data_IF_715853831329
#
_entry.id   IF_715853831329
#
_cell.length_a   1.000
_cell.length_b   1.000
_cell.length_c   1.000
_cell.angle_alpha   90.00
_cell.angle_beta   90.00
_cell.angle_gamma   90.00
#
_symmetry.space_group_name_H-M   'P 1'
#
loop_
_entity.id
_entity.type
_entity.pdbx_description
1 polymer ?
#
# COMPACT_ATOMS: atom_id res chain seq x y z
N UNK A 1 3.21 -21.02 -25.35
CA UNK A 1 1.85 -20.31 -25.17
C UNK A 1 1.88 -19.43 -24.16
N UNK A 2 2.54 -18.29 -24.29
CA UNK A 2 2.87 -17.54 -23.24
C UNK A 2 1.34 -16.90 -22.34
N UNK A 3 0.63 -17.33 -21.43
CA UNK A 3 -0.06 -16.68 -20.73
C UNK A 3 -0.44 -15.02 -20.86
N UNK A 4 -1.74 -14.59 -21.48
CA UNK A 4 -1.69 -12.74 -21.78
C UNK A 4 -1.63 -12.37 -20.01
N UNK A 5 -0.63 -11.63 -20.17
CA UNK A 5 -0.11 -10.66 -19.17
C UNK A 5 -1.26 -9.68 -19.15
N UNK A 6 -2.26 -9.81 -17.37
CA UNK A 6 -3.29 -8.45 -17.44
C UNK A 6 -2.51 -7.89 -16.39
N UNK A 7 -3.12 -6.28 -16.50
CA UNK A 7 -3.16 -5.52 -15.43
C UNK A 7 -3.11 -6.11 -13.90
N UNK A 8 -2.46 -5.68 -12.57
CA UNK A 8 -2.98 -6.49 -11.95
C UNK A 8 -4.00 -5.45 -10.83
N UNK A 9 -4.39 -4.01 -11.52
CA UNK A 9 -5.05 -3.39 -10.66
C UNK A 9 -6.28 -3.07 -11.84
N UNK A 10 -6.47 -3.23 -12.47
CA UNK A 10 -7.71 -2.93 -13.51
C UNK A 10 -8.00 -4.38 -14.61
N UNK A 11 -7.20 -5.40 -14.60
CA UNK A 11 -7.34 -6.12 -15.29
C UNK A 11 -7.64 -6.14 -16.98
N UNK A 12 -6.98 -5.15 -17.46
CA UNK A 12 -6.86 -4.49 -18.35
C UNK A 12 -5.91 -5.16 -18.94
N UNK A 13 -6.42 -5.39 -20.43
CA UNK A 13 -4.96 -5.95 -21.57
C UNK A 13 -3.99 -5.51 -22.12
N UNK A 14 -4.16 -4.31 -22.04
CA UNK A 14 -3.37 -3.34 -23.04
C UNK A 14 -2.28 -2.98 -22.01
N UNK A 15 -1.21 -4.06 -22.50
CA UNK A 15 0.24 -4.09 -21.32
C UNK A 15 1.24 -3.93 -22.43
N UNK A 16 1.86 -3.49 -22.30
CA UNK A 16 3.21 -2.85 -22.89
C UNK A 16 4.69 -2.98 -22.08
N UNK A 17 6.01 -3.48 -22.82
CA UNK A 17 6.95 -3.22 -21.98
C UNK A 17 7.53 -1.91 -21.34
N UNK A 18 7.77 -1.42 -20.20
CA UNK A 18 7.86 0.41 -19.85
C UNK A 18 9.39 0.32 -19.76
N UNK A 19 9.64 -0.96 -19.14
CA UNK A 19 11.38 -0.34 -19.07
C UNK A 19 12.09 -1.96 -18.51
N UNK A 20 13.01 -1.98 -18.53
CA UNK A 20 14.07 -3.07 -17.97
C UNK A 20 15.44 -2.66 -17.06
N UNK A 21 15.42 -3.25 -15.79
CA UNK A 21 16.94 -3.04 -15.07
C UNK A 21 17.74 -4.38 -15.73
N UNK A 22 18.65 -4.93 -14.10
CA UNK A 22 19.76 -5.79 -14.49
C UNK A 22 18.46 -6.87 -13.79
N UNK A 23 17.83 -6.52 -12.98
CA UNK A 23 17.11 -7.86 -12.67
C UNK A 23 15.89 -8.25 -13.38
N UNK A 24 14.92 -6.92 -13.16
CA UNK A 24 13.85 -7.40 -13.52
C UNK A 24 13.21 -6.56 -14.75
N UNK A 25 12.23 -6.55 -15.56
CA UNK A 25 11.86 -6.15 -16.62
C UNK A 25 9.87 -5.46 -15.99
N UNK A 26 9.38 -4.53 -16.23
CA UNK A 26 8.83 -3.50 -16.09
C UNK A 26 7.74 -3.29 -17.08
N UNK A 27 6.68 -3.46 -16.57
CA UNK A 27 5.14 -3.37 -17.71
C UNK A 27 4.53 -2.04 -17.44
N UNK A 28 3.68 -1.77 -18.27
CA UNK A 28 2.85 -0.44 -18.19
C UNK A 28 1.84 -0.64 -18.59
N UNK A 29 0.42 -0.58 -17.84
CA UNK A 29 -1.14 -0.73 -18.22
C UNK A 29 -1.30 0.53 -19.11
N UNK A 30 -1.64 0.35 -20.48
CA UNK A 30 -2.42 1.55 -21.28
C UNK A 30 -3.71 2.12 -20.78
N UNK A 31 -4.50 1.43 -20.03
CA UNK A 31 -6.04 1.52 -19.22
C UNK A 31 -5.76 2.61 -17.97
N UNK A 32 -4.76 2.09 -17.15
CA UNK A 32 -4.74 3.00 -16.11
C UNK A 32 -3.42 3.30 -15.62
N UNK A 33 -2.64 3.26 -16.55
CA UNK A 33 -0.74 3.71 -15.91
C UNK A 33 -0.25 3.07 -15.01
N UNK A 34 -0.50 2.24 -14.79
CA UNK A 34 0.04 1.28 -13.42
C UNK A 34 1.55 0.45 -14.31
N UNK A 35 2.51 1.04 -13.44
CA UNK A 35 3.85 0.08 -13.75
C UNK A 35 4.12 -0.59 -12.78
N UNK A 36 4.30 -1.72 -13.49
CA UNK A 36 3.77 -3.13 -12.55
C UNK A 36 5.32 -4.31 -13.28
N UNK A 37 5.92 -5.16 -12.29
CA UNK A 37 6.57 -6.43 -12.42
C UNK A 37 5.70 -7.64 -12.71
N UNK A 38 6.03 -8.47 -14.24
CA UNK A 38 5.66 -9.43 -14.31
C UNK A 38 5.52 -10.40 -13.15
N UNK A 39 4.59 -11.47 -12.73
CA UNK A 39 4.07 -12.21 -11.78
C UNK A 39 5.57 -12.90 -11.06
N UNK A 40 6.28 -13.63 -12.13
CA UNK A 40 7.66 -14.57 -12.09
C UNK A 40 8.50 -13.47 -11.11
N UNK A 41 8.50 -12.19 -11.38
CA UNK A 41 9.27 -11.46 -10.06
C UNK A 41 8.68 -11.18 -8.72
N UNK A 42 7.52 -11.55 -8.61
CA UNK A 42 7.30 -11.48 -6.98
C UNK A 42 7.98 -12.35 -6.07
N UNK A 43 8.21 -12.06 -5.24
CA UNK A 43 8.48 -12.43 -4.16
C UNK A 43 7.97 -13.66 -3.30
N UNK A 44 8.39 -14.72 -2.57
CA UNK A 44 7.70 -15.51 -2.00
C UNK A 44 7.42 -15.04 -0.78
N UNK A 45 6.38 -15.67 0.04
CA UNK A 45 6.03 -14.88 1.90
C UNK A 45 7.25 -14.97 2.70
N UNK A 46 8.42 -16.00 2.62
CA UNK A 46 9.80 -15.36 3.45
C UNK A 46 10.22 -14.68 3.35
N UNK A 47 10.15 -14.48 1.53
CA UNK A 47 11.54 -13.64 1.26
C UNK A 47 10.73 -11.83 1.38
N UNK A 48 9.67 -11.84 1.36
CA UNK A 48 8.65 -10.45 1.65
C UNK A 48 9.07 -10.35 3.16
N UNK A 49 8.69 -10.89 3.67
CA UNK A 49 8.87 -11.01 5.35
C UNK A 49 9.95 -10.60 5.93
N UNK A 50 11.40 -11.40 4.78
CA UNK A 50 12.68 -11.10 5.29
C UNK A 50 12.69 -9.82 5.14
N UNK A 51 12.43 -9.33 3.88
CA UNK A 51 12.50 -7.82 3.31
C UNK A 51 11.55 -6.69 4.20
N UNK A 52 10.99 -6.72 4.60
CA UNK A 52 9.95 -6.17 5.74
C UNK A 52 10.79 -6.13 7.06
N UNK A 53 11.24 -7.01 7.79
CA UNK A 53 12.29 -7.26 8.55
C UNK A 53 13.02 -6.43 8.96
N UNK A 54 13.35 -6.21 7.69
CA UNK A 54 14.84 -4.25 7.93
C UNK A 54 14.41 -3.14 8.43
N UNK A 55 13.24 -3.02 7.96
CA UNK A 55 12.56 -1.72 8.01
C UNK A 55 12.52 -1.31 10.13
N UNK A 56 12.96 -0.22 10.78
CA UNK A 56 12.91 0.04 11.66
C UNK A 56 11.94 1.06 11.82
N UNK A 57 10.41 0.45 12.39
CA UNK A 57 9.22 1.82 12.23
C UNK A 57 9.47 1.79 14.00
N UNK A 58 10.04 2.54 15.11
CA UNK A 58 9.62 3.26 15.86
C UNK A 58 8.41 4.08 16.43
N UNK A 59 7.53 3.33 16.67
CA UNK A 59 6.54 4.59 16.97
C UNK A 59 6.75 5.59 17.59
N UNK A 60 7.96 6.10 17.98
CA UNK A 60 8.29 7.25 18.60
C UNK A 60 9.05 8.38 18.53
N UNK A 61 9.59 7.55 16.58
CA UNK A 61 10.84 8.13 16.18
C UNK A 61 10.50 9.67 15.44
N UNK A 62 10.90 10.65 15.40
CA UNK A 62 9.94 11.92 14.90
C UNK A 62 9.98 12.46 14.03
N UNK A 63 10.95 11.35 13.09
CA UNK A 63 10.94 12.02 11.76
C UNK A 63 10.45 10.82 11.19
N UNK A 64 9.93 9.91 11.45
CA UNK A 64 8.79 9.17 11.14
C UNK A 64 7.55 8.98 11.13
N UNK A 65 6.92 9.51 12.29
CA UNK A 65 6.06 10.32 12.36
C UNK A 65 5.85 11.59 11.47
N UNK A 66 6.71 12.38 11.50
CA UNK A 66 6.88 13.42 10.52
C UNK A 66 6.41 13.16 8.95
N UNK A 67 6.68 12.02 8.81
CA UNK A 67 6.66 11.37 7.54
C UNK A 67 5.35 11.12 7.20
N UNK A 68 4.72 10.72 8.37
CA UNK A 68 3.36 9.42 8.23
C UNK A 68 2.09 11.15 8.64
N UNK A 69 2.47 11.95 8.87
CA UNK A 69 1.56 13.16 9.45
C UNK A 69 1.40 13.96 7.67
N UNK A 70 1.81 13.07 6.70
CA UNK A 70 1.55 13.53 4.97
C UNK A 70 0.76 12.87 4.82
N UNK A 71 0.02 12.22 5.30
CA UNK A 71 -1.39 11.58 5.31
C UNK A 71 -2.40 11.70 6.70
N UNK A 72 -1.51 11.69 7.76
CA UNK A 72 -2.38 11.65 9.18
C UNK A 72 -3.22 13.23 9.06
N UNK A 73 -2.64 13.80 8.46
CA UNK A 73 -3.11 15.40 8.74
C UNK A 73 -4.56 15.68 7.68
N UNK A 74 -4.31 15.51 7.16
CA UNK A 74 -5.31 15.37 5.63
C UNK A 74 -6.36 14.64 5.72
N UNK A 75 -6.17 13.63 6.50
CA UNK A 75 -7.08 12.34 6.63
C UNK A 75 -8.04 12.96 7.53
N UNK A 76 -7.56 13.32 9.02
CA UNK A 76 -7.93 13.89 9.85
C UNK A 76 -9.07 15.07 10.09
N UNK A 77 -8.70 15.80 8.89
CA UNK A 77 -9.60 16.87 8.44
C UNK A 77 -10.82 17.12 8.04
N UNK A 78 -10.78 15.32 7.16
CA UNK A 78 -12.08 15.15 6.57
C UNK A 78 -12.68 14.35 7.38
N UNK A 79 -11.97 13.73 8.46
CA UNK A 79 -13.01 12.87 9.65
C UNK A 79 -13.71 13.58 10.76
N UNK A 80 -15.47 12.97 10.98
CA UNK A 80 -15.84 13.41 12.19
C UNK A 80 -14.90 12.88 13.67
N UNK A 81 -15.14 13.76 15.06
CA UNK A 81 -15.13 12.90 16.10
C UNK A 81 -15.23 11.61 16.17
N UNK A 82 -14.09 11.40 17.17
CA UNK A 82 -14.17 9.51 17.53
C UNK A 82 -14.28 9.08 16.36
N UNK A 83 -13.97 8.67 15.11
CA UNK A 83 -14.34 8.27 13.79
C UNK A 83 -13.39 6.54 14.31
N UNK A 84 -14.43 5.71 13.37
CA UNK A 84 -13.58 4.66 13.47
C UNK A 84 -12.55 3.96 12.12
N UNK A 85 -11.56 3.53 12.13
CA UNK A 85 -11.13 3.35 11.41
C UNK A 85 -9.90 2.04 10.63
N UNK A 86 -9.69 1.92 10.16
CA UNK A 86 -8.76 0.05 9.71
C UNK A 86 -7.04 1.00 9.40
N UNK A 87 -6.06 0.56 9.92
CA UNK A 87 -4.47 0.81 9.46
C UNK A 87 -4.16 -0.56 8.96
N UNK A 88 -4.27 -0.51 7.61
CA UNK A 88 -4.20 -1.67 6.57
C UNK A 88 -2.82 -1.94 6.56
N UNK A 89 -1.98 -2.95 6.39
CA UNK A 89 -0.45 -3.00 6.14
C UNK A 89 0.58 -1.91 7.19
N UNK A 90 -0.38 -2.44 8.81
CA UNK A 90 0.19 -1.61 9.83
C UNK A 90 1.74 -1.75 10.60
N UNK A 91 2.35 -3.06 9.13
CA UNK A 91 4.07 -3.48 9.68
C UNK A 91 4.10 -4.07 11.04
N UNK A 92 5.05 -4.07 11.63
CA UNK A 92 5.62 -4.36 13.21
C UNK A 92 5.46 -3.12 14.14
N UNK A 93 5.55 -2.00 13.37
CA UNK A 93 5.38 -0.52 14.83
C UNK A 93 4.18 0.28 13.76
N UNK A 94 2.65 0.03 14.22
CA UNK A 94 1.76 0.85 13.89
C UNK A 94 1.83 2.32 14.19
N UNK A 95 2.93 2.84 13.98
CA UNK A 95 3.21 4.50 14.58
C UNK A 95 1.61 5.58 14.11
N UNK A 96 1.27 5.09 12.41
CA UNK A 96 0.12 6.38 12.01
C UNK A 96 -1.04 5.55 12.79
N UNK A 97 -1.60 4.51 12.85
CA UNK A 97 -2.43 4.20 14.08
C UNK A 97 -2.38 4.51 15.60
N UNK A 98 -1.00 4.46 15.81
CA UNK A 98 -0.71 5.43 17.03
C UNK A 98 -0.92 6.77 17.46
N UNK A 99 -0.69 7.98 16.66
CA UNK A 99 -0.56 8.95 15.98
C UNK A 99 -2.48 9.54 15.66
N UNK A 100 -2.88 8.21 15.04
CA UNK A 100 -4.72 8.40 14.77
C UNK A 100 -5.56 8.36 15.98
N UNK A 101 -5.06 7.32 17.23
CA UNK A 101 -5.73 7.09 18.45
C UNK A 101 -4.80 8.45 19.48
N UNK A 102 -3.74 8.74 19.49
CA UNK A 102 -4.03 10.50 20.31
C UNK A 102 -4.73 11.04 20.15
N UNK A 103 -5.41 11.23 18.85
CA UNK A 103 -6.32 12.23 18.12
C UNK A 103 -7.90 11.77 18.61
N UNK A 104 -8.06 10.76 19.44
CA UNK A 104 -9.13 10.10 20.14
C UNK A 104 -9.96 9.60 18.55
N UNK A 105 -9.75 8.99 17.89
CA UNK A 105 -9.77 7.54 16.53
C UNK A 105 -9.75 6.47 17.06
N UNK A 106 -10.66 5.82 16.74
CA UNK A 106 -10.95 4.40 16.83
C UNK A 106 -10.23 3.20 15.79
N UNK A 107 -8.86 3.04 16.00
CA UNK A 107 -8.12 2.25 14.69
C UNK A 107 -7.94 0.73 14.74
N UNK A 108 -8.35 -0.06 14.12
CA UNK A 108 -8.20 -1.65 14.15
C UNK A 108 -6.84 -2.09 13.30
N UNK A 109 -5.87 -2.89 13.30
CA UNK A 109 -4.91 -2.98 12.44
C UNK A 109 -5.82 -4.12 12.02
N UNK A 110 -4.63 -3.99 10.66
CA UNK A 110 -4.41 -5.54 10.03
C UNK A 110 -2.93 -5.21 9.18
N UNK A 111 -2.45 -6.36 9.45
CA UNK A 111 -1.14 -6.79 8.72
C UNK A 111 -0.83 -8.30 7.92
N UNK A 112 -1.07 -8.87 7.11
CA UNK A 112 -0.26 -10.36 7.25
C UNK A 112 0.57 -11.17 7.75
N UNK A 113 1.71 -10.16 8.22
CA UNK A 113 2.72 -10.79 9.12
C UNK A 113 3.01 -10.19 10.24
N UNK A 114 2.66 -9.01 10.75
CA UNK A 114 2.39 -8.64 11.88
C UNK A 114 1.23 -8.31 13.11
N UNK A 115 0.35 -8.07 12.26
CA UNK A 115 -1.12 -8.48 12.60
C UNK A 115 -2.18 -8.90 12.03
N UNK A 116 -1.92 -10.52 11.94
CA UNK A 116 -2.55 -11.21 11.40
C UNK A 116 -3.90 -11.90 11.47
N UNK A 117 -4.40 -11.14 12.35
CA UNK A 117 -6.31 -11.86 12.81
C UNK A 117 -6.97 -10.96 11.49
N UNK A 118 -7.63 -11.25 11.28
CA UNK A 118 -8.56 -11.49 9.63
C UNK A 118 -9.50 -10.29 10.10
N UNK A 119 -10.08 -10.43 11.89
CA UNK A 119 -11.29 -10.09 12.02
C UNK A 119 -11.67 -8.71 11.78
N UNK A 120 -10.59 -7.59 11.80
CA UNK A 120 -11.00 -6.23 10.74
C UNK A 120 -11.18 -5.91 9.84
N UNK A 121 -11.27 -7.39 8.99
CA UNK A 121 -11.18 -7.46 7.80
C UNK A 121 -12.65 -7.48 7.20
N UNK A 122 -13.99 -7.95 8.41
CA UNK A 122 -15.01 -7.61 8.31
C UNK A 122 -15.69 -6.68 9.25
N UNK A 123 -15.09 -5.88 9.59
CA UNK A 123 -15.65 -4.31 9.66
C UNK A 123 -15.91 -3.59 8.64
N UNK A 124 -16.77 -2.15 9.83
CA UNK A 124 -17.26 -1.38 8.47
C UNK A 124 -16.90 0.09 9.23
N UNK A 125 -16.13 1.10 8.19
CA UNK A 125 -15.01 1.89 9.12
C UNK A 125 -15.65 3.61 8.09
N UNK A 126 -14.63 4.67 9.07
CA UNK A 126 -15.34 5.92 8.00
C UNK A 126 -14.08 6.27 7.41
N UNK A 127 -13.22 5.14 7.78
CA UNK A 127 -11.57 6.14 7.28
C UNK A 127 -10.66 4.55 7.17
N UNK A 128 -10.29 4.24 6.18
CA UNK A 128 -9.13 3.07 6.33
C UNK A 128 -7.97 4.06 5.60
N UNK A 129 -6.53 3.47 6.09
CA UNK A 129 -5.28 3.61 6.31
C UNK A 129 -4.58 2.76 5.02
N UNK A 130 -3.48 3.20 4.39
CA UNK A 130 -2.74 2.29 3.52
C UNK A 130 -1.46 3.03 3.09
N UNK A 131 -0.43 3.04 4.11
CA UNK A 131 1.18 3.93 3.92
C UNK A 131 1.87 2.78 3.48
N UNK A 132 2.69 3.17 2.32
CA UNK A 132 3.41 2.65 1.61
C UNK A 132 3.27 0.93 1.87
N UNK A 133 2.48 0.84 1.34
CA UNK A 133 1.61 -0.85 1.16
C UNK A 133 1.06 -1.32 0.04
N UNK A 134 0.96 0.13 -0.55
CA UNK A 134 -0.28 -0.54 -2.39
C UNK A 134 0.76 -1.12 -3.18
N UNK A 135 1.77 -0.96 -3.02
CA UNK A 135 3.35 -0.73 -4.11
C UNK A 135 3.45 -2.52 -3.60
N UNK A 136 3.06 -3.26 -2.50
CA UNK A 136 3.73 -4.13 -2.30
C UNK A 136 2.84 -5.48 -2.78
N UNK A 137 1.06 -4.97 -3.13
CA UNK A 137 0.38 -5.69 -3.20
C UNK A 137 0.59 -6.86 -4.82
N UNK A 138 0.87 -7.85 -4.41
CA UNK A 138 0.26 -8.92 -6.13
C UNK A 138 -1.07 -8.34 -6.89
N UNK A 139 -1.79 -8.52 -5.96
CA UNK A 139 -2.89 -8.39 -6.61
C UNK A 139 -3.68 -7.11 -5.91
N UNK A 140 -3.34 -5.65 -5.91
CA UNK A 140 -4.01 -4.67 -5.82
C UNK A 140 -5.39 -4.31 -6.36
N UNK A 141 -5.68 -4.67 -7.42
CA UNK A 141 -7.25 -4.48 -7.82
C UNK A 141 -8.18 -5.24 -6.50
N UNK A 142 -7.87 -6.35 -6.13
CA UNK A 142 -8.79 -7.39 -4.86
C UNK A 142 -8.57 -6.56 -4.11
N UNK A 143 -7.54 -6.39 -3.68
CA UNK A 143 -7.82 -5.25 -2.20
C UNK A 143 -7.56 -4.17 -2.49
N UNK A 144 -7.45 -3.31 -2.97
CA UNK A 144 -8.25 -1.99 -2.91
C UNK A 144 -10.06 -2.00 -3.04
N UNK A 145 -10.39 -3.20 -3.97
CA UNK A 145 -11.81 -3.50 -4.07
C UNK A 145 -12.31 -3.79 -2.11
N UNK A 146 -11.27 -5.17 -1.80
CA UNK A 146 -12.01 -5.28 -0.70
C UNK A 146 -11.85 -3.61 0.44
N UNK A 147 -10.85 -3.17 0.47
CA UNK A 147 -11.06 -2.39 1.01
C UNK A 147 -11.71 -0.89 0.93
N UNK A 148 -12.23 -0.71 -0.04
CA UNK A 148 -13.23 0.17 -0.57
C UNK A 148 -14.31 -0.50 0.46
N UNK A 149 -15.02 -1.83 -0.18
CA UNK A 149 -15.87 -2.53 0.38
C UNK A 149 -16.23 -2.32 1.74
N UNK A 150 -15.02 -2.14 2.76
CA UNK A 150 -15.22 -1.74 4.28
C UNK A 150 -15.62 -0.32 4.78
N UNK A 151 -15.36 0.51 4.26
CA UNK A 151 -15.81 1.99 4.00
C UNK A 151 -17.17 1.87 4.42
N UNK A 152 -17.69 2.84 5.48
CA UNK A 152 -18.93 3.31 5.29
C UNK A 152 -19.17 4.17 4.07
N UNK A 153 -20.57 4.47 3.38
CA UNK A 153 -21.03 5.66 3.06
C UNK A 153 -20.46 7.25 2.83
N UNK A 154 -19.69 7.88 2.54
CA UNK A 154 -18.63 9.05 2.86
C UNK A 154 -17.31 8.82 3.57
N UNK A 155 -17.10 7.85 3.79
CA UNK A 155 -15.52 7.46 4.71
C UNK A 155 -14.74 7.35 3.78
N UNK A 156 -13.50 7.18 3.98
CA UNK A 156 -12.13 7.78 3.43
C UNK A 156 -11.24 6.41 2.75
N UNK A 157 -11.24 6.49 1.78
CA UNK A 157 -9.34 5.82 1.80
C UNK A 157 -8.44 6.83 1.60
N UNK A 158 -7.57 6.39 2.75
CA UNK A 158 -6.08 7.61 2.62
C UNK A 158 -4.94 6.44 1.89
N UNK A 159 -4.58 6.77 1.19
CA UNK A 159 -3.15 6.06 0.39
C UNK A 159 -2.21 6.83 0.34
N UNK A 160 -0.56 6.56 0.50
CA UNK A 160 0.33 7.01 0.69
C UNK A 160 1.56 6.15 -0.17
N UNK A 161 2.00 6.69 -0.99
CA UNK A 161 2.70 5.79 -1.86
C UNK A 161 3.42 6.67 -2.81
N UNK A 162 4.79 6.39 -3.96
CA UNK A 162 5.35 7.09 -4.35
C UNK A 162 4.65 6.84 -6.36
N UNK A 163 4.77 7.55 -6.87
CA UNK A 163 3.88 7.64 -8.04
C UNK A 163 5.09 7.46 -9.29
N UNK A 164 5.42 7.02 -10.32
CA UNK A 164 6.04 6.77 -11.54
C UNK A 164 5.96 7.86 -12.21
N UNK A 165 6.42 9.24 -12.37
CA UNK A 165 6.35 10.04 -12.90
C UNK A 165 6.33 10.05 -14.78
N UNK A 166 7.66 9.86 -14.87
CA UNK A 166 8.10 9.65 -16.24
C UNK A 166 9.16 8.54 -16.85
N UNK A 167 9.53 8.07 -17.91
CA UNK A 167 10.24 6.85 -17.94
C UNK A 167 12.03 7.37 -17.74
N UNK A 168 12.36 8.58 -17.58
CA UNK A 168 13.70 9.37 -17.25
C UNK A 168 13.58 9.50 -15.65
N UNK A 169 12.78 9.66 -14.90
CA UNK A 169 12.51 9.81 -13.78
C UNK A 169 13.24 8.22 -13.33
N UNK A 170 12.27 7.18 -13.77
CA UNK A 170 12.14 5.72 -13.24
C UNK A 170 13.23 5.38 -13.29
N UNK A 171 14.22 5.16 -14.49
CA UNK A 171 15.47 4.84 -14.47
C UNK A 171 16.30 4.68 -13.80
N UNK A 172 16.61 5.81 -12.78
CA UNK A 172 17.22 6.08 -11.65
C UNK A 172 16.35 6.12 -10.18
N UNK A 173 15.24 5.36 -10.47
CA UNK A 173 14.39 5.73 -8.99
C UNK A 173 14.71 4.97 -8.02
N UNK A 174 15.39 5.08 -7.13
CA UNK A 174 15.69 4.17 -5.77
C UNK A 174 14.64 2.87 -5.32
N UNK A 175 13.13 3.62 -5.67
CA UNK A 175 11.95 2.78 -4.67
C UNK A 175 12.02 1.43 -5.85
N UNK A 176 12.50 1.39 -6.54
CA UNK A 176 12.34 -0.05 -7.43
C UNK A 176 13.35 -0.92 -7.21
N UNK A 177 14.31 -0.34 -6.04
CA UNK A 177 15.17 -1.31 -5.61
C UNK A 177 15.06 -2.30 -4.75
N UNK A 178 13.69 -2.07 -3.92
CA UNK A 178 13.11 -2.94 -3.00
C UNK A 178 12.30 -4.16 -3.86
N UNK A 179 12.77 -5.36 -3.56
CA UNK A 179 12.63 -6.38 -4.78
C UNK A 179 11.00 -6.80 -4.42
N UNK A 180 10.36 -6.22 -3.52
CA UNK A 180 9.08 -6.17 -2.95
C UNK A 180 7.93 -5.04 -3.62
N UNK A 181 8.60 -4.45 -4.35
CA UNK A 181 7.68 -3.27 -5.15
C UNK A 181 7.35 -3.51 -6.68
#
# INVERSE_FOLDING_TARGET
MSAETHCPLCAGREVADYARDTRRGYLHCGRCALVFVEPRYLPDRASERAEYDLHDNDVRDPAYRAFLSRLAEPLVARLPPAASGLDFGCGPGPALACMLRERGFEVALYDPFYAPDRTPLQGSYDFISATEVVEHLHRPGEELARLWSLLRPGGWLGVMTKLVRDRAAFANWHYKNDPTH
#
